data_IF_303419909802
#
_entry.id   IF_303419909802
#
_cell.length_a   1.000
_cell.length_b   1.000
_cell.length_c   1.000
_cell.angle_alpha   90.00
_cell.angle_beta   90.00
_cell.angle_gamma   90.00
#
_symmetry.space_group_name_H-M   'P 1'
#
loop_
_entity.id
_entity.type
_entity.pdbx_description
1 polymer ?
#
# COMPACT_ATOMS: atom_id res chain seq x y z
N UNK A 1 30.34 -23.89 -22.77
CA UNK A 1 31.20 -21.95 -23.36
C UNK A 1 30.00 -21.53 -23.72
N UNK A 2 29.22 -19.95 -23.17
CA UNK A 2 30.14 -19.93 -21.77
C UNK A 2 28.45 -19.64 -20.91
N UNK A 3 28.62 -19.32 -19.54
CA UNK A 3 27.80 -18.91 -18.88
C UNK A 3 26.91 -17.75 -19.20
N UNK A 4 26.11 -17.72 -19.18
CA UNK A 4 24.55 -16.76 -18.74
C UNK A 4 25.38 -15.88 -17.54
N UNK A 5 26.34 -14.89 -17.74
CA UNK A 5 26.31 -14.53 -16.20
C UNK A 5 25.61 -14.03 -15.74
N UNK A 6 24.96 -14.31 -14.42
CA UNK A 6 24.47 -13.74 -13.57
C UNK A 6 24.58 -11.95 -13.66
N UNK A 7 23.34 -11.84 -14.21
CA UNK A 7 22.98 -10.29 -14.15
C UNK A 7 22.14 -10.18 -12.55
N UNK A 8 23.13 -9.19 -12.20
CA UNK A 8 23.18 -8.35 -10.68
C UNK A 8 21.83 -7.76 -11.46
N UNK A 9 20.59 -8.67 -10.10
CA UNK A 9 19.34 -8.00 -10.49
C UNK A 9 19.46 -7.23 -9.35
N UNK A 10 19.89 -5.69 -9.99
CA UNK A 10 19.80 -4.61 -9.02
C UNK A 10 18.31 -4.52 -9.18
N UNK A 11 17.67 -4.66 -7.31
CA UNK A 11 16.59 -4.67 -6.56
C UNK A 11 16.24 -2.78 -6.93
N UNK A 12 15.11 -3.08 -6.52
CA UNK A 12 14.18 -1.21 -6.81
C UNK A 12 15.47 -0.50 -5.85
N UNK A 13 15.63 0.94 -6.63
CA UNK A 13 16.44 2.03 -5.71
C UNK A 13 15.24 3.02 -5.06
N UNK A 14 15.95 3.15 -4.04
CA UNK A 14 15.03 4.30 -3.38
C UNK A 14 14.64 5.58 -4.18
N UNK A 15 12.82 5.63 -4.26
CA UNK A 15 12.77 6.69 -4.82
C UNK A 15 12.56 8.08 -4.86
N UNK A 16 12.71 8.57 -3.84
CA UNK A 16 13.54 9.88 -3.81
C UNK A 16 14.54 9.98 -4.40
N UNK A 17 15.99 9.38 -4.50
CA UNK A 17 17.24 9.60 -4.90
C UNK A 17 17.11 9.81 -6.29
N UNK A 18 15.59 8.88 -7.18
CA UNK A 18 15.99 9.40 -8.86
C UNK A 18 14.55 10.25 -8.98
N UNK A 19 13.06 10.68 -8.03
CA UNK A 19 12.42 11.07 -8.51
C UNK A 19 12.76 12.92 -8.71
N UNK A 20 14.57 13.40 -8.23
CA UNK A 20 14.48 14.78 -7.89
C UNK A 20 15.22 15.32 -9.51
N UNK A 21 15.31 14.08 -10.14
CA UNK A 21 16.14 14.46 -11.53
C UNK A 21 14.92 15.03 -12.72
N UNK A 22 13.54 15.01 -12.18
CA UNK A 22 12.47 14.80 -13.99
C UNK A 22 11.82 15.79 -13.55
N UNK A 23 11.83 17.53 -13.71
CA UNK A 23 11.23 18.24 -13.93
C UNK A 23 10.23 17.93 -14.92
N UNK A 24 9.07 17.00 -14.82
CA UNK A 24 8.37 17.16 -16.16
C UNK A 24 6.93 16.99 -15.47
N UNK A 25 6.04 17.68 -15.71
CA UNK A 25 4.28 17.79 -15.47
C UNK A 25 4.11 17.41 -16.61
N UNK A 26 3.43 16.41 -16.33
CA UNK A 26 2.32 15.91 -17.37
C UNK A 26 1.47 16.22 -17.29
N UNK A 27 0.66 17.20 -18.06
CA UNK A 27 -0.77 17.91 -18.75
C UNK A 27 -1.62 16.72 -18.85
N UNK A 28 -2.67 16.12 -17.22
CA UNK A 28 -3.68 16.00 -17.55
C UNK A 28 -4.62 16.38 -15.94
N UNK A 29 -5.29 17.93 -16.03
CA UNK A 29 -6.49 17.47 -15.40
C UNK A 29 -7.27 17.74 -16.25
N UNK A 30 -7.96 18.19 -17.33
CA UNK A 30 -9.15 19.34 -17.93
C UNK A 30 -9.86 17.78 -18.61
N UNK A 31 -8.72 16.74 -19.17
CA UNK A 31 -9.26 15.58 -20.02
C UNK A 31 -10.39 15.10 -19.38
N UNK A 32 -10.84 15.02 -18.26
CA UNK A 32 -11.58 13.71 -17.43
C UNK A 32 -12.44 14.74 -16.54
N UNK A 33 -12.47 16.25 -16.28
CA UNK A 33 -13.54 17.05 -15.42
C UNK A 33 -14.78 16.32 -15.65
N UNK A 34 -15.17 17.12 -16.79
CA UNK A 34 -17.11 16.19 -17.32
C UNK A 34 -17.52 15.13 -16.62
N UNK A 35 -16.49 13.93 -16.57
CA UNK A 35 -16.75 12.67 -16.48
C UNK A 35 -16.97 12.41 -14.85
N UNK A 36 -16.05 13.46 -13.95
CA UNK A 36 -15.61 13.21 -12.78
C UNK A 36 -16.84 14.00 -12.16
N UNK A 37 -17.39 14.86 -12.66
CA UNK A 37 -18.35 16.02 -12.66
C UNK A 37 -20.08 14.97 -12.36
N UNK A 38 -20.22 14.54 -13.52
CA UNK A 38 -21.27 13.65 -13.59
C UNK A 38 -21.24 12.25 -12.77
N UNK A 39 -20.59 11.65 -11.95
CA UNK A 39 -20.06 10.34 -11.16
C UNK A 39 -21.04 11.28 -10.00
N UNK A 40 -21.86 10.02 -9.05
CA UNK A 40 -22.60 10.26 -7.89
C UNK A 40 -21.86 10.18 -7.24
N UNK A 41 -21.46 11.86 -6.13
CA UNK A 41 -21.25 12.27 -4.73
C UNK A 41 -21.90 12.36 -3.82
N UNK A 42 -20.83 12.08 -2.73
CA UNK A 42 -21.55 12.16 -0.95
C UNK A 42 -20.02 12.55 -0.43
N UNK A 43 -20.81 13.53 0.59
CA UNK A 43 -19.64 14.38 1.59
C UNK A 43 -19.34 13.30 2.36
N UNK A 44 -18.54 13.16 2.97
CA UNK A 44 -18.19 12.10 4.33
C UNK A 44 -16.79 12.85 5.03
N UNK A 45 -16.69 12.92 6.19
CA UNK A 45 -15.15 13.09 6.96
C UNK A 45 -14.43 14.50 5.96
N UNK A 46 -15.26 15.66 6.02
CA UNK A 46 -14.68 16.47 5.36
C UNK A 46 -14.00 16.60 3.76
N UNK A 47 -14.65 15.36 2.97
CA UNK A 47 -14.15 15.31 1.92
C UNK A 47 -15.38 15.36 0.87
N UNK A 48 -15.24 15.58 -0.53
CA UNK A 48 -16.09 14.94 -1.47
C UNK A 48 -15.41 13.85 -2.02
N UNK A 49 -16.36 12.73 -1.83
CA UNK A 49 -16.20 11.79 -2.73
C UNK A 49 -17.23 11.50 -3.71
N UNK A 50 -16.56 10.57 -5.22
CA UNK A 50 -16.82 10.62 -6.29
C UNK A 50 -17.32 8.96 -6.30
N UNK A 51 -18.30 8.40 -6.57
CA UNK A 51 -18.28 7.10 -6.47
C UNK A 51 -17.83 6.46 -8.18
N UNK A 52 -17.07 5.65 -8.03
CA UNK A 52 -16.38 5.56 -9.57
C UNK A 52 -15.94 3.93 -9.57
N UNK A 53 -16.98 3.51 -10.59
CA UNK A 53 -17.08 1.75 -10.53
C UNK A 53 -17.06 1.17 -9.88
N UNK A 54 -18.36 1.13 -9.01
CA UNK A 54 -18.37 0.61 -7.19
C UNK A 54 -17.36 1.18 -6.09
N UNK A 55 -16.30 1.61 -6.23
CA UNK A 55 -15.49 2.46 -5.18
C UNK A 55 -16.01 4.05 -4.87
N UNK A 56 -15.69 4.36 -3.50
CA UNK A 56 -15.56 5.58 -3.41
C UNK A 56 -14.50 5.80 -3.33
N UNK A 57 -14.06 7.33 -4.04
CA UNK A 57 -12.68 7.81 -4.48
C UNK A 57 -12.74 9.25 -4.47
N UNK A 58 -11.86 9.59 -3.50
CA UNK A 58 -11.70 10.73 -3.44
C UNK A 58 -11.88 11.93 -5.03
N UNK A 59 -12.30 12.87 -5.20
CA UNK A 59 -12.57 13.35 -6.11
C UNK A 59 -11.59 13.92 -7.17
N UNK A 60 -10.39 14.19 -6.49
CA UNK A 60 -9.39 14.53 -7.17
C UNK A 60 -8.39 13.86 -7.63
N UNK A 61 -8.44 12.69 -7.01
CA UNK A 61 -7.79 11.39 -7.31
C UNK A 61 -8.46 10.55 -8.37
N UNK A 62 -9.94 11.23 -8.84
CA UNK A 62 -10.84 10.27 -9.68
C UNK A 62 -10.15 10.20 -11.87
N UNK A 63 -9.65 11.39 -11.71
CA UNK A 63 -8.77 11.53 -12.89
C UNK A 63 -7.34 10.90 -12.92
N UNK A 64 -6.87 10.68 -11.80
CA UNK A 64 -5.46 10.17 -11.48
C UNK A 64 -5.19 8.66 -11.86
N UNK A 65 -6.74 7.94 -11.27
CA UNK A 65 -7.67 6.38 -11.37
C UNK A 65 -7.44 6.30 -13.24
N UNK A 66 -8.59 7.15 -13.57
CA UNK A 66 -8.60 7.12 -15.06
C UNK A 66 -7.53 7.11 -16.04
N UNK A 67 -6.70 7.73 -15.51
CA UNK A 67 -5.32 8.10 -16.53
C UNK A 67 -4.24 6.75 -15.78
N UNK A 68 -4.19 6.52 -14.80
CA UNK A 68 -3.37 5.24 -14.51
C UNK A 68 -4.18 3.93 -14.99
N UNK A 69 -5.23 4.02 -15.44
CA UNK A 69 -5.72 2.86 -16.42
C UNK A 69 -5.61 2.69 -17.37
N UNK A 70 -5.33 3.93 -18.43
CA UNK A 70 -5.31 4.04 -19.65
C UNK A 70 -3.61 4.15 -19.96
N UNK A 71 -3.00 5.24 -19.27
CA UNK A 71 -1.77 5.32 -19.64
C UNK A 71 -0.14 4.24 -19.07
N UNK A 72 -0.42 3.54 -17.65
CA UNK A 72 0.07 2.62 -16.94
C UNK A 72 0.57 1.53 -17.43
N UNK A 73 1.97 0.94 -17.86
CA UNK A 73 2.39 0.36 -18.44
C UNK A 73 3.58 -0.85 -17.96
N UNK A 74 3.33 -1.61 -17.21
CA UNK A 74 4.04 -2.10 -16.14
C UNK A 74 5.61 -3.26 -17.12
N UNK A 75 6.35 -3.10 -16.40
CA UNK A 75 7.69 -3.67 -17.17
C UNK A 75 7.83 -5.18 -16.25
N UNK A 76 8.58 -6.51 -16.99
CA UNK A 76 8.96 -7.28 -16.41
C UNK A 76 9.70 -6.88 -15.13
N UNK A 77 8.79 -7.70 -14.02
CA UNK A 77 9.56 -7.63 -12.61
C UNK A 77 8.95 -6.89 -11.61
N UNK A 78 8.35 -6.03 -12.55
CA UNK A 78 7.53 -5.20 -11.34
C UNK A 78 6.58 -5.47 -10.83
N UNK A 79 6.45 -5.28 -9.31
CA UNK A 79 6.13 -5.21 -8.04
C UNK A 79 5.00 -4.05 -7.67
N UNK A 80 3.82 -4.49 -7.84
CA UNK A 80 2.72 -3.66 -6.92
C UNK A 80 2.17 -3.89 -5.69
N UNK A 81 2.38 -2.99 -4.80
CA UNK A 81 2.08 -2.92 -3.51
C UNK A 81 0.76 -2.52 -3.58
N UNK A 82 -0.47 -3.46 -2.50
CA UNK A 82 -1.84 -2.94 -2.67
C UNK A 82 -2.37 -3.09 -1.00
N UNK A 83 -3.19 -1.89 -0.88
CA UNK A 83 -3.54 -2.24 1.00
C UNK A 83 -4.87 -1.34 0.69
N UNK A 84 -5.59 -1.52 1.49
CA UNK A 84 -6.40 -0.60 2.05
C UNK A 84 -5.64 0.85 3.16
N UNK A 85 -6.33 1.38 2.85
CA UNK A 85 -5.40 3.03 3.83
C UNK A 85 -5.29 2.11 5.77
N UNK A 86 -4.12 1.92 5.94
CA UNK A 86 -4.10 1.88 7.69
C UNK A 86 -4.27 0.16 7.34
N UNK A 87 -3.95 -0.48 7.00
CA UNK A 87 -3.70 -1.71 6.66
C UNK A 87 -2.39 -2.57 7.25
N UNK A 88 -1.36 -1.47 7.27
CA UNK A 88 0.21 -2.01 7.03
C UNK A 88 1.02 -1.87 5.72
N UNK A 89 0.55 -0.75 5.01
CA UNK A 89 1.34 -0.28 4.00
C UNK A 89 2.68 -0.38 4.35
N UNK A 90 3.10 1.04 5.26
CA UNK A 90 4.36 1.79 5.40
C UNK A 90 5.40 0.37 5.54
N UNK A 91 4.63 -0.68 6.93
CA UNK A 91 5.46 -1.51 6.86
C UNK A 91 5.87 -3.10 5.42
N UNK A 92 4.79 -3.14 4.98
CA UNK A 92 5.05 -3.65 3.66
C UNK A 92 5.56 -3.16 2.47
N UNK A 93 5.80 -1.59 2.71
CA UNK A 93 6.70 -0.68 1.53
C UNK A 93 8.48 -1.52 2.02
N UNK A 94 8.59 -1.52 3.53
CA UNK A 94 9.65 -1.27 4.25
C UNK A 94 10.65 -2.84 3.92
N UNK A 95 9.25 -3.86 4.28
CA UNK A 95 9.72 -4.86 4.06
C UNK A 95 10.12 -5.52 2.87
N UNK A 96 8.96 -5.17 1.86
CA UNK A 96 9.61 -5.64 0.25
C UNK A 96 10.65 -4.81 -0.55
N UNK A 97 10.73 -3.85 -0.06
CA UNK A 97 12.19 -2.71 -0.48
C UNK A 97 12.97 -3.25 0.20
N UNK A 98 13.35 -3.53 1.86
CA UNK A 98 14.45 -3.71 2.39
C UNK A 98 14.43 -5.70 1.34
N UNK A 99 13.82 -6.47 1.33
CA UNK A 99 13.81 -7.62 0.48
C UNK A 99 14.41 -7.84 -0.65
N UNK A 100 13.53 -6.63 -1.80
CA UNK A 100 14.09 -7.20 -2.99
C UNK A 100 15.61 -6.05 -3.30
N UNK A 101 15.73 -5.28 -2.79
CA UNK A 101 17.09 -4.62 -2.77
C UNK A 101 18.17 -4.98 -1.88
N UNK A 102 17.77 -5.91 -1.33
CA UNK A 102 19.07 -6.81 -0.49
C UNK A 102 20.42 -6.93 -1.05
N UNK A 103 20.40 -7.34 -2.23
CA UNK A 103 21.66 -7.28 -2.80
C UNK A 103 22.59 -6.09 -2.90
N UNK A 104 21.60 -5.01 -3.16
CA UNK A 104 22.37 -3.15 -3.12
C UNK A 104 22.91 -3.26 -2.15
N UNK A 105 21.40 -3.50 -1.50
CA UNK A 105 21.84 -2.68 0.51
C UNK A 105 21.24 -3.88 1.63
N UNK A 106 22.81 -4.23 1.68
CA UNK A 106 22.25 -5.15 2.85
C UNK A 106 21.72 -4.63 3.96
N UNK A 107 20.43 -5.69 4.72
CA UNK A 107 19.87 -5.30 5.89
C UNK A 107 20.63 -4.61 6.73
N UNK A 108 22.22 -5.05 7.14
CA UNK A 108 23.39 -4.43 8.11
C UNK A 108 23.57 -3.22 7.81
N UNK A 109 23.49 -3.10 6.80
CA UNK A 109 24.46 -1.77 6.32
C UNK A 109 24.14 -0.40 6.72
N UNK A 110 25.05 0.27 7.02
CA UNK A 110 24.83 1.21 8.75
C UNK A 110 24.10 2.57 7.15
N UNK A 111 24.07 2.51 6.09
CA UNK A 111 23.94 3.38 4.40
C UNK A 111 22.87 2.69 4.41
N UNK A 112 21.88 1.70 4.92
CA UNK A 112 20.72 0.96 4.41
C UNK A 112 19.73 2.62 4.00
N UNK A 113 19.06 2.38 2.95
CA UNK A 113 18.07 3.55 2.56
C UNK A 113 16.95 4.15 3.90
N UNK A 114 16.42 2.86 4.09
CA UNK A 114 15.43 2.88 5.33
C UNK A 114 16.01 3.35 6.60
N UNK A 115 17.29 3.35 7.12
CA UNK A 115 17.68 4.25 8.45
C UNK A 115 17.91 5.98 7.87
N UNK A 116 17.59 5.91 6.67
CA UNK A 116 17.92 7.70 6.05
C UNK A 116 16.54 7.88 5.57
N UNK A 117 15.58 7.68 5.24
CA UNK A 117 14.59 7.89 4.46
C UNK A 117 13.42 7.21 5.07
N UNK A 118 12.08 7.59 5.20
CA UNK A 118 10.82 7.36 5.21
C UNK A 118 10.50 6.23 4.47
N UNK A 119 9.84 4.80 4.49
CA UNK A 119 9.42 3.90 3.61
C UNK A 119 8.62 4.24 2.23
N UNK A 120 7.79 5.22 2.66
CA UNK A 120 7.57 6.33 1.95
C UNK A 120 7.62 6.90 0.50
N UNK A 121 9.17 7.65 0.65
CA UNK A 121 9.94 8.07 -0.20
C UNK A 121 11.09 6.72 -0.79
N UNK A 122 10.88 5.26 -0.45
CA UNK A 122 11.35 4.39 -1.08
C UNK A 122 10.98 3.56 -2.10
N UNK A 123 9.26 3.86 -1.84
CA UNK A 123 8.58 3.00 -2.76
C UNK A 123 7.37 4.30 -2.65
N UNK A 124 7.02 4.71 -3.95
CA UNK A 124 6.31 6.05 -5.00
C UNK A 124 4.86 5.37 -4.46
N UNK A 125 3.95 5.87 -4.46
CA UNK A 125 2.43 6.10 -4.38
C UNK A 125 2.00 6.28 -5.50
N UNK A 126 1.28 5.79 -6.37
CA UNK A 126 0.93 5.69 -7.87
C UNK A 126 -0.23 6.85 -7.83
N UNK A 127 -1.05 6.47 -6.73
CA UNK A 127 -2.10 7.39 -6.97
C UNK A 127 -2.36 9.08 -6.99
N UNK A 128 -0.97 9.28 -5.84
CA UNK A 128 -0.94 10.90 -5.54
C UNK A 128 0.10 11.24 -6.78
N UNK A 129 1.19 10.19 -7.50
CA UNK A 129 2.21 10.74 -8.33
C UNK A 129 1.11 11.09 -9.70
N UNK A 130 0.06 10.38 -9.94
CA UNK A 130 -0.71 10.22 -10.83
C UNK A 130 -1.64 12.05 -10.75
N UNK A 131 -1.77 11.62 -9.50
CA UNK A 131 -2.49 12.93 -9.07
C UNK A 131 -2.07 14.24 -9.28
N UNK A 132 -0.89 14.52 -8.85
CA UNK A 132 0.06 15.32 -9.16
C UNK A 132 0.61 15.71 -10.51
N UNK A 133 0.49 14.60 -11.50
CA UNK A 133 0.71 14.80 -13.02
C UNK A 133 2.23 14.83 -13.17
N UNK A 134 2.74 13.68 -12.03
CA UNK A 134 4.27 13.50 -12.40
C UNK A 134 4.59 11.92 -12.05
N UNK A 135 3.41 11.26 -13.31
CA UNK A 135 4.14 10.01 -13.91
C UNK A 135 5.27 10.01 -14.45
N UNK A 136 5.95 10.99 -14.59
CA UNK A 136 7.20 10.81 -15.71
C UNK A 136 8.46 10.47 -14.84
N UNK A 137 7.94 10.94 -13.49
CA UNK A 137 8.90 10.35 -12.18
C UNK A 137 8.64 8.94 -11.80
N UNK A 138 7.73 8.01 -12.04
CA UNK A 138 7.71 6.78 -11.83
C UNK A 138 8.05 5.73 -13.01
N UNK A 139 8.64 6.55 -14.49
CA UNK A 139 8.74 5.84 -15.40
C UNK A 139 10.12 6.49 -15.52
N UNK A 140 11.15 6.87 -14.47
CA UNK A 140 12.64 7.17 -14.36
C UNK A 140 13.04 6.41 -13.49
N UNK A 141 12.68 5.71 -13.22
CA UNK A 141 12.81 4.51 -12.90
C UNK A 141 13.32 3.12 -13.31
N UNK A 142 14.30 2.67 -12.60
CA UNK A 142 14.90 1.25 -13.30
C UNK A 142 14.04 0.19 -12.74
N UNK A 143 13.69 -0.75 -13.70
CA UNK A 143 13.14 -2.02 -13.79
C UNK A 143 14.53 -2.67 -12.78
N UNK A 144 13.46 -3.63 -12.00
CA UNK A 144 12.39 -4.09 -11.83
C UNK A 144 11.71 -2.50 -10.66
N UNK A 145 10.75 -2.26 -10.98
CA UNK A 145 10.37 -1.27 -10.16
C UNK A 145 8.66 -2.05 -8.97
N UNK A 146 9.55 -1.40 -7.82
CA UNK A 146 8.85 -1.09 -7.09
C UNK A 146 7.63 -0.54 -6.88
N UNK A 147 6.65 -0.35 -6.36
CA UNK A 147 5.28 0.97 -6.39
C UNK A 147 4.14 0.41 -5.53
N UNK A 148 3.57 1.04 -5.19
CA UNK A 148 2.60 1.12 -4.17
C UNK A 148 1.34 1.82 -4.65
N UNK A 149 -0.27 1.09 -4.68
CA UNK A 149 -1.65 1.79 -4.92
C UNK A 149 -2.65 1.60 -3.38
N UNK A 150 -3.76 1.71 -3.36
CA UNK A 150 -4.73 2.09 -2.53
C UNK A 150 -6.03 1.42 -3.57
N UNK A 151 -5.84 1.32 -4.52
CA UNK A 151 -7.32 1.25 -5.91
C UNK A 151 -7.00 0.17 -4.99
N UNK A 152 -8.98 -0.73 -5.53
CA UNK A 152 -9.53 -1.41 -5.49
C UNK A 152 -8.88 -2.49 -7.16
N UNK A 153 -8.81 -3.51 -6.89
CA UNK A 153 -8.34 -4.96 -7.69
C UNK A 153 -8.85 -4.80 -9.17
N UNK A 154 -10.35 -4.43 -9.06
CA UNK A 154 -11.22 -4.20 -9.72
C UNK A 154 -10.69 -2.84 -10.80
N UNK A 155 -10.04 -1.38 -10.13
CA UNK A 155 -9.59 -0.68 -10.81
C UNK A 155 -8.63 -1.00 -11.54
N UNK A 156 -7.55 -1.46 -11.06
CA UNK A 156 -6.65 -1.64 -11.64
C UNK A 156 -6.54 -1.83 -13.29
N UNK A 157 -5.29 -1.57 -14.01
CA UNK A 157 -5.46 -1.58 -15.56
C UNK A 157 -5.72 -3.26 -15.78
N UNK A 158 -5.56 -3.81 -16.57
CA UNK A 158 -5.67 -5.27 -17.19
C UNK A 158 -4.30 -5.45 -17.30
N UNK A 159 -3.63 -4.65 -17.87
CA UNK A 159 -2.09 -4.74 -18.02
C UNK A 159 -1.47 -5.11 -17.02
N UNK A 160 -2.27 -4.72 -15.34
CA UNK A 160 -1.08 -5.17 -14.43
C UNK A 160 -2.13 -6.59 -13.88
N UNK A 161 -3.57 -6.95 -14.08
CA UNK A 161 -4.19 -8.10 -13.49
C UNK A 161 -3.94 -8.72 -14.07
N UNK A 162 -3.50 -8.69 -15.74
CA UNK A 162 -3.68 -10.05 -16.67
C UNK A 162 -2.38 -10.44 -16.90
N UNK A 163 -1.12 -9.62 -16.32
CA UNK A 163 0.35 -9.88 -16.88
C UNK A 163 1.16 -10.56 -15.60
N UNK A 164 1.57 -11.99 -16.33
CA UNK A 164 2.74 -12.74 -15.39
C UNK A 164 3.40 -12.19 -15.24
N UNK A 165 4.12 -11.33 -15.96
CA UNK A 165 5.36 -10.66 -15.02
C UNK A 165 5.06 -9.81 -13.98
N UNK A 166 3.87 -8.96 -13.90
CA UNK A 166 3.85 -7.85 -12.70
C UNK A 166 3.45 -8.86 -11.45
N UNK A 167 3.95 -8.53 -10.60
CA UNK A 167 3.52 -9.18 -9.28
C UNK A 167 3.11 -8.03 -8.05
N UNK A 168 1.80 -8.72 -7.71
CA UNK A 168 0.96 -7.86 -7.03
C UNK A 168 0.42 -8.46 -5.20
N UNK A 169 1.01 -7.80 -4.66
CA UNK A 169 0.98 -8.22 -3.01
C UNK A 169 0.32 -7.22 -2.13
N UNK A 170 -0.99 -7.90 -1.59
CA UNK A 170 -1.62 -7.50 -0.80
C UNK A 170 -1.71 -7.73 0.47
N UNK A 171 -1.77 -6.55 1.30
CA UNK A 171 -2.01 -6.46 2.89
C UNK A 171 -3.20 -6.02 3.06
N UNK A 172 -4.16 -6.62 3.90
CA UNK A 172 -5.31 -6.29 4.42
C UNK A 172 -5.08 -6.45 6.73
N UNK A 173 -5.68 -5.57 6.98
CA UNK A 173 -5.55 -6.40 8.70
C UNK A 173 -7.33 -6.18 9.10
N UNK A 174 -7.48 -6.47 10.15
CA UNK A 174 -8.86 -6.37 10.89
C UNK A 174 -10.01 -5.11 10.64
N UNK A 175 -10.94 -5.09 10.29
CA UNK A 175 -11.98 -3.82 9.77
C UNK A 175 -11.75 -3.19 10.41
N UNK A 176 -11.97 -3.52 12.03
CA UNK A 176 -12.27 -2.48 13.41
C UNK A 176 -11.11 -1.62 13.78
N UNK A 177 -9.60 -2.50 13.49
CA UNK A 177 -8.57 -2.03 13.79
C UNK A 177 -7.71 -0.89 12.97
N UNK A 178 -7.97 -1.43 11.57
CA UNK A 178 -8.19 -0.41 10.27
C UNK A 178 -8.70 0.91 10.57
N UNK A 179 -9.77 0.73 10.63
CA UNK A 179 -10.71 2.22 10.87
C UNK A 179 -10.32 3.27 12.73
N UNK A 180 -10.13 2.35 13.01
CA UNK A 180 -9.41 2.88 14.33
C UNK A 180 -8.12 3.62 14.25
N UNK A 181 -7.42 3.17 13.51
CA UNK A 181 -5.96 3.55 12.59
C UNK A 181 -6.00 5.02 11.57
N UNK A 182 -7.37 4.48 11.47
CA UNK A 182 -7.69 5.57 10.05
C UNK A 182 -8.06 7.08 10.61
N UNK A 183 -9.18 6.74 11.44
CA UNK A 183 -9.03 7.80 12.54
C UNK A 183 -8.18 8.82 13.49
N UNK A 184 -7.14 7.84 14.00
CA UNK A 184 -5.92 8.73 14.49
C UNK A 184 -5.30 9.57 13.00
N UNK A 185 -5.16 8.93 12.38
CA UNK A 185 -4.30 9.07 11.03
C UNK A 185 -4.77 10.89 10.73
N UNK A 186 -6.42 10.36 10.29
CA UNK A 186 -6.95 12.16 9.59
C UNK A 186 -7.35 12.99 10.55
N UNK A 187 -7.08 12.65 12.10
CA UNK A 187 -7.93 13.39 12.64
C UNK A 187 -7.27 15.11 12.71
N UNK A 188 -5.77 14.50 12.90
CA UNK A 188 -4.87 15.80 13.11
C UNK A 188 -4.91 16.82 11.56
N UNK A 189 -5.99 16.37 10.22
CA UNK A 189 -5.84 16.78 8.88
C UNK A 189 -7.13 17.40 8.52
N UNK A 190 -8.68 16.70 9.05
CA UNK A 190 -9.75 17.13 8.81
C UNK A 190 -10.02 17.05 10.58
N UNK A 191 -11.51 18.15 10.74
CA UNK A 191 -12.15 18.09 11.85
C UNK A 191 -13.61 17.15 11.81
N UNK A 192 -13.70 15.44 12.21
CA UNK A 192 -14.55 14.67 12.16
C UNK A 192 -14.33 13.85 13.46
N UNK A 193 -15.52 14.18 14.00
CA UNK A 193 -15.33 12.13 14.96
C UNK A 193 -15.29 11.18 15.02
N UNK A 194 -14.67 10.52 15.72
CA UNK A 194 -15.02 9.03 15.42
C UNK A 194 -15.93 8.08 14.77
N UNK A 195 -17.04 8.81 15.80
CA UNK A 195 -18.37 8.41 15.24
C UNK A 195 -19.49 8.48 13.90
N UNK A 196 -18.54 9.88 13.14
CA UNK A 196 -18.45 10.48 11.99
C UNK A 196 -17.68 9.32 11.25
N UNK A 197 -16.79 8.82 11.26
CA UNK A 197 -16.03 7.84 10.47
C UNK A 197 -16.64 6.60 10.76
N UNK A 198 -17.23 6.01 11.47
CA UNK A 198 -17.89 4.90 11.82
C UNK A 198 -19.28 4.69 10.90
N UNK A 199 -19.78 5.64 11.38
CA UNK A 199 -20.62 5.81 10.57
C UNK A 199 -20.68 5.43 8.94
N UNK A 200 -19.72 6.30 8.66
CA UNK A 200 -19.45 6.20 7.33
C UNK A 200 -18.61 5.11 6.89
N UNK A 201 -18.16 4.39 7.59
CA UNK A 201 -17.53 3.40 6.98
C UNK A 201 -18.70 1.82 7.36
N UNK A 202 -19.55 1.98 7.73
CA UNK A 202 -20.62 1.11 7.60
C UNK A 202 -21.46 1.33 6.79
N UNK A 203 -21.55 2.45 6.05
CA UNK A 203 -22.33 2.91 5.19
C UNK A 203 -21.00 2.96 3.83
N UNK A 204 -19.92 1.95 3.87
CA UNK A 204 -19.05 1.97 2.88
C UNK A 204 -18.31 3.39 2.54
N UNK A 205 -18.64 4.30 2.92
CA UNK A 205 -18.62 5.59 2.61
C UNK A 205 -17.14 6.55 2.78
N UNK A 206 -15.76 5.58 2.60
CA UNK A 206 -14.77 5.68 3.06
C UNK A 206 -13.64 6.31 1.67
N UNK A 207 -12.70 6.86 2.07
CA UNK A 207 -11.89 7.04 0.95
C UNK A 207 -11.43 5.53 0.31
N UNK A 208 -11.69 5.42 -0.91
CA UNK A 208 -11.30 3.91 -1.25
C UNK A 208 -11.98 2.85 -0.81
N UNK A 209 -13.37 3.34 -0.37
CA UNK A 209 -14.55 2.06 0.29
C UNK A 209 -14.95 1.77 -0.76
N UNK A 210 -16.16 0.89 -1.07
CA UNK A 210 -16.42 0.22 0.93
C UNK A 210 -15.44 -0.99 0.82
N UNK A 211 -14.61 -1.02 2.44
CA UNK A 211 -13.33 -2.47 2.26
C UNK A 211 -13.83 -3.13 2.20
N UNK A 212 -14.85 -4.14 2.43
CA UNK A 212 -15.64 -5.02 1.91
C UNK A 212 -15.09 -5.43 0.47
N UNK A 213 -15.69 -4.68 -0.56
CA UNK A 213 -15.52 -4.67 -2.60
C UNK A 213 -13.98 -4.85 -2.19
N UNK A 214 -12.96 -3.79 -1.61
CA UNK A 214 -11.75 -3.95 -1.30
C UNK A 214 -10.74 -5.13 -1.42
N UNK A 215 -11.26 -5.87 -0.10
CA UNK A 215 -10.78 -6.87 0.38
C UNK A 215 -11.28 -8.59 -0.27
N UNK A 216 -12.78 -8.49 -0.65
CA UNK A 216 -13.01 -9.22 -1.41
C UNK A 216 -12.62 -9.52 -3.43
N UNK A 217 -12.11 -8.48 -4.03
CA UNK A 217 -11.77 -8.21 -5.31
C UNK A 217 -9.99 -8.47 -5.11
N UNK A 218 -8.94 -8.10 -4.02
CA UNK A 218 -7.81 -9.23 -4.12
C UNK A 218 -7.77 -10.40 -3.58
N UNK A 219 -8.77 -10.86 -2.45
CA UNK A 219 -9.02 -12.20 -2.32
C UNK A 219 -9.50 -13.37 -3.16
N UNK A 220 -10.33 -12.72 -4.27
CA UNK A 220 -10.25 -13.53 -5.21
C UNK A 220 -9.58 -13.79 -5.92
N UNK A 221 -8.58 -12.52 -6.50
CA UNK A 221 -7.47 -12.54 -7.43
C UNK A 221 -6.46 -13.32 -6.67
N UNK A 222 -6.49 -13.31 -5.56
CA UNK A 222 -5.42 -14.54 -4.75
C UNK A 222 -5.56 -15.97 -5.18
N UNK A 223 -7.09 -16.34 -5.26
CA UNK A 223 -7.70 -17.45 -5.34
C UNK A 223 -7.50 -17.97 -6.70
N UNK A 224 -7.61 -16.87 -7.67
CA UNK A 224 -7.38 -16.84 -8.61
C UNK A 224 -6.25 -17.42 -9.89
N UNK A 225 -5.66 -16.63 -8.96
CA UNK A 225 -4.25 -16.26 -9.68
C UNK A 225 -2.81 -16.43 -8.65
N UNK A 226 -2.85 -17.50 -8.09
CA UNK A 226 -1.86 -17.20 -7.05
C UNK A 226 -0.34 -16.97 -7.18
N UNK A 227 0.01 -17.31 -8.34
CA UNK A 227 0.78 -16.86 -8.91
C UNK A 227 1.67 -15.13 -9.44
N UNK A 228 0.07 -14.38 -9.69
CA UNK A 228 0.32 -13.51 -9.53
C UNK A 228 -0.35 -12.35 -8.24
N UNK A 229 -1.00 -12.57 -8.07
CA UNK A 229 -1.49 -11.79 -6.55
C UNK A 229 -1.18 -12.69 -5.32
N UNK A 230 -0.25 -12.29 -3.96
CA UNK A 230 -0.08 -12.88 -2.73
C UNK A 230 -1.04 -11.99 -1.77
N UNK A 231 -1.72 -12.58 -1.25
CA UNK A 231 -3.13 -11.92 0.00
C UNK A 231 -2.46 -12.11 1.52
N UNK A 232 -1.70 -11.10 2.15
CA UNK A 232 -1.22 -11.19 3.44
C UNK A 232 -2.24 -10.27 4.37
N UNK A 233 -1.91 -10.84 5.88
CA UNK A 233 -2.77 -10.17 6.99
C UNK A 233 -1.89 -9.90 7.70
N UNK A 234 -2.19 -7.89 8.18
CA UNK A 234 -0.97 -7.87 9.12
C UNK A 234 -0.88 -8.39 10.60
N UNK A 235 -1.96 -9.17 11.04
CA UNK A 235 -2.03 -10.13 12.59
C UNK A 235 -1.28 -11.18 12.36
N UNK A 236 -0.80 -11.90 11.42
CA UNK A 236 -0.49 -13.55 10.86
C UNK A 236 0.93 -12.60 10.18
N UNK A 237 1.49 -11.75 9.75
CA UNK A 237 2.71 -10.86 9.33
C UNK A 237 3.06 -10.79 11.22
N UNK A 238 2.25 -9.80 12.19
CA UNK A 238 2.60 -9.57 13.15
C UNK A 238 3.62 -10.86 14.26
N UNK A 239 2.67 -12.06 13.85
CA UNK A 239 2.90 -13.37 15.15
C UNK A 239 4.09 -14.04 14.13
N UNK A 240 4.75 -14.32 12.93
CA UNK A 240 5.94 -14.70 12.76
C UNK A 240 6.24 -13.52 11.31
N UNK A 241 6.79 -12.87 11.53
CA UNK A 241 7.08 -11.58 10.07
C UNK A 241 8.49 -12.44 9.53
N UNK A 242 9.09 -12.98 9.93
CA UNK A 242 10.40 -13.95 9.46
C UNK A 242 9.76 -15.13 7.67
N UNK A 243 8.64 -15.75 8.48
CA UNK A 243 8.10 -16.76 7.78
C UNK A 243 7.29 -15.94 6.35
N UNK A 244 6.69 -14.86 6.79
CA UNK A 244 6.29 -14.27 6.15
C UNK A 244 6.99 -13.47 4.86
N UNK A 245 7.95 -12.53 5.20
CA UNK A 245 9.35 -12.17 4.42
C UNK A 245 9.99 -13.46 3.74
N UNK A 246 9.85 -14.95 4.46
CA UNK A 246 10.28 -15.46 3.41
C UNK A 246 9.40 -16.22 2.34
N UNK A 247 8.43 -15.77 2.32
CA UNK A 247 6.97 -16.13 1.71
C UNK A 247 6.60 -14.92 0.29
N UNK A 248 7.26 -13.50 0.82
CA UNK A 248 7.13 -12.79 0.21
C UNK A 248 8.50 -13.07 -1.06
N UNK A 249 9.62 -12.98 -0.27
CA UNK A 249 10.79 -13.07 -1.39
C UNK A 249 10.50 -14.22 -2.17
N UNK A 250 10.09 -15.79 -2.04
CA UNK A 250 9.63 -16.79 -2.91
C UNK A 250 8.72 -16.16 -3.78
N UNK A 251 7.85 -15.49 -3.50
CA UNK A 251 6.42 -14.90 -4.49
C UNK A 251 6.94 -14.28 -5.36
N UNK A 252 8.23 -13.27 -4.88
CA UNK A 252 8.29 -12.05 -5.84
C UNK A 252 9.75 -12.90 -6.80
N UNK A 253 9.63 -14.06 -6.81
CA UNK A 253 10.62 -14.99 -7.80
C UNK A 253 12.54 -14.34 -7.46
N UNK A 254 12.84 -14.23 -6.02
CA UNK A 254 13.78 -13.82 -5.37
C UNK A 254 14.06 -14.68 -3.54
N UNK A 255 13.77 -15.41 -3.60
CA UNK A 255 14.10 -17.06 -2.86
C UNK A 255 15.43 -16.31 -2.07
N UNK A 256 15.32 -16.98 -0.85
CA UNK A 256 16.19 -16.59 0.03
C UNK A 256 17.56 -17.97 0.00
N UNK A 257 18.76 -17.80 -0.58
CA UNK A 257 19.87 -19.04 -0.87
C UNK A 257 19.40 -19.22 0.60
N UNK A 258 20.31 -20.51 0.77
CA UNK A 258 21.11 -21.25 2.00
C UNK A 258 22.16 -20.39 2.59
N UNK A 259 23.01 -19.27 1.73
CA UNK A 259 23.90 -18.27 2.51
C UNK A 259 23.48 -17.84 3.15
N UNK A 260 21.92 -17.09 2.31
CA UNK A 260 21.03 -15.77 3.05
C UNK A 260 20.64 -16.08 4.55
N UNK A 261 20.16 -17.39 4.37
CA UNK A 261 19.78 -18.03 5.42
C UNK A 261 20.32 -18.57 6.74
N UNK A 262 22.03 -18.95 6.15
CA UNK A 262 23.20 -19.35 7.22
C UNK A 262 23.55 -17.65 8.13
N UNK A 263 23.30 -16.90 6.94
CA UNK A 263 23.82 -15.33 7.46
C UNK A 263 22.55 -14.38 8.11
N UNK A 264 21.32 -15.28 8.55
CA UNK A 264 20.26 -15.05 8.98
C UNK A 264 19.58 -13.36 8.07
N UNK A 265 19.96 -12.93 6.95
CA UNK A 265 19.44 -12.17 6.16
C UNK A 265 17.74 -11.63 6.53
N UNK A 266 17.09 -13.38 6.46
CA UNK A 266 15.29 -12.55 6.33
C UNK A 266 15.09 -11.64 7.68
N UNK A 267 16.05 -12.58 8.91
CA UNK A 267 15.43 -12.07 10.04
C UNK A 267 16.12 -10.49 10.53
N UNK A 268 17.29 -10.39 9.97
CA UNK A 268 18.25 -9.10 9.66
C UNK A 268 16.96 -8.04 8.90
N UNK A 269 16.50 -8.07 8.20
CA UNK A 269 15.40 -7.10 7.19
C UNK A 269 14.06 -7.42 8.39
N UNK A 270 13.31 -8.34 9.18
CA UNK A 270 12.35 -8.25 10.01
C UNK A 270 12.91 -7.07 10.80
N UNK A 271 14.36 -7.28 11.64
CA UNK A 271 14.66 -6.14 12.54
C UNK A 271 15.14 -4.66 12.08
N UNK A 272 15.16 -4.50 11.10
CA UNK A 272 15.55 -3.08 10.25
C UNK A 272 14.11 -2.52 10.02
N UNK A 273 13.27 -3.72 9.55
CA UNK A 273 11.89 -3.22 9.31
C UNK A 273 11.03 -2.96 10.06
N UNK A 274 11.43 -3.96 11.78
CA UNK A 274 10.42 -3.45 12.82
C UNK A 274 9.49 -2.13 13.30
N UNK A 275 8.40 -2.32 13.54
CA UNK A 275 7.98 -1.41 14.26
C UNK A 275 8.84 0.16 15.66
N UNK A 276 9.28 -0.65 16.28
CA UNK A 276 10.65 0.08 17.10
C UNK A 276 11.16 1.06 16.04
N UNK A 277 12.11 0.40 15.39
CA UNK A 277 13.07 0.77 14.58
C UNK A 277 13.09 1.62 13.66
N UNK A 278 11.67 1.51 13.01
CA UNK A 278 11.25 2.63 12.29
C UNK A 278 10.83 3.49 12.70
N UNK A 279 10.11 3.53 13.79
CA UNK A 279 9.55 4.84 14.60
C UNK A 279 10.46 5.34 14.98
N UNK A 280 11.76 5.05 15.97
CA UNK A 280 12.73 5.45 16.26
C UNK A 280 13.96 5.94 15.27
N UNK A 281 13.53 6.08 13.82
CA UNK A 281 14.48 6.21 13.06
C UNK A 281 14.28 8.29 12.68
N UNK A 282 14.96 8.91 12.61
CA UNK A 282 15.34 10.29 12.56
C UNK A 282 14.40 10.69 11.49
N UNK A 283 14.47 9.98 10.13
CA UNK A 283 14.09 10.48 9.04
C UNK A 283 12.26 9.60 9.01
N UNK A 284 11.92 9.26 9.93
CA UNK A 284 10.64 8.92 10.31
C UNK A 284 10.01 9.75 11.45
N UNK A 285 10.77 10.47 12.29
CA UNK A 285 10.22 11.66 13.55
C UNK A 285 10.13 12.72 12.73
N UNK A 286 11.45 13.37 11.70
CA UNK A 286 11.40 14.58 11.01
C UNK A 286 10.79 14.49 10.07
N UNK A 287 10.10 15.31 9.40
CA UNK A 287 10.06 16.01 7.77
C UNK A 287 8.52 15.38 7.48
N UNK A 288 7.62 15.67 6.29
CA UNK A 288 6.66 15.42 6.14
C UNK A 288 6.62 14.22 4.62
N UNK A 289 5.28 14.03 4.51
CA UNK A 289 5.01 13.43 3.26
C UNK A 289 3.77 15.01 2.42
N UNK A 290 4.36 15.02 1.39
CA UNK A 290 3.70 16.11 0.97
C UNK A 290 3.01 15.91 -0.42
N UNK A 291 1.73 15.31 0.02
CA UNK A 291 1.08 15.19 -1.33
C UNK A 291 -0.02 16.35 -2.21
N UNK A 292 -0.46 16.33 -3.19
CA UNK A 292 -1.31 17.34 -3.51
C UNK A 292 -2.44 17.46 -2.60
N UNK A 293 -3.23 16.16 -2.55
CA UNK A 293 -4.49 15.94 -1.53
C UNK A 293 -3.95 16.38 -0.13
N UNK A 294 -3.30 15.77 0.41
CA UNK A 294 -2.67 15.47 2.06
C UNK A 294 -1.42 16.04 1.83
N UNK A 295 -1.11 16.61 3.35
CA UNK A 295 -0.03 16.81 3.90
C UNK A 295 0.17 15.90 4.99
N UNK A 296 1.65 14.86 5.39
CA UNK A 296 1.17 14.12 6.84
C UNK A 296 2.76 14.15 7.12
N UNK A 297 2.90 14.69 8.47
CA UNK A 297 4.11 14.58 8.95
C UNK A 297 4.48 13.16 9.55
N UNK A 298 5.56 12.51 8.74
CA UNK A 298 6.39 11.25 9.04
C UNK A 298 5.83 10.40 10.25
N UNK A 299 5.97 11.10 11.45
CA UNK A 299 5.63 10.41 12.72
C UNK A 299 4.00 10.04 12.65
N UNK A 300 3.18 10.57 11.98
CA UNK A 300 2.14 9.98 11.83
C UNK A 300 1.99 8.53 11.20
N UNK A 301 2.61 8.00 10.50
CA UNK A 301 2.65 6.87 10.22
C UNK A 301 3.06 5.79 11.34
N UNK A 302 3.13 6.26 11.98
CA UNK A 302 4.16 5.18 13.25
C UNK A 302 2.92 5.58 14.76
N UNK A 303 2.06 4.35 14.83
CA UNK A 303 0.95 5.42 15.97
C UNK A 303 1.49 4.03 17.40
N UNK A 304 0.69 2.72 17.12
CA UNK A 304 1.59 1.71 18.17
C UNK A 304 1.86 0.74 17.70
N UNK A 305 1.44 -0.21 16.27
CA UNK A 305 1.96 -1.10 15.58
C UNK A 305 1.35 -2.59 16.14
N UNK A 306 0.20 -2.56 17.12
CA UNK A 306 -0.24 -3.76 17.41
C UNK A 306 -1.73 -3.97 16.76
N UNK A 307 -1.87 -5.30 16.86
CA UNK A 307 -3.54 -5.61 17.08
C UNK A 307 -3.91 -5.75 18.36
N UNK A 308 -5.27 -5.42 17.47
CA UNK A 308 -6.31 -5.40 18.75
C UNK A 308 -6.58 -4.07 19.42
N UNK A 309 -6.08 -3.10 19.21
CA UNK A 309 -6.39 -1.75 19.76
C UNK A 309 -7.71 -0.89 19.70
N UNK A 310 -8.54 -1.73 18.53
CA UNK A 310 -10.11 -1.16 18.51
C UNK A 310 -10.92 -1.48 20.21
N UNK A 311 -10.43 -2.30 21.01
CA UNK A 311 -11.16 -3.01 22.19
C UNK A 311 -11.50 -1.35 22.78
N UNK A 312 -10.22 -0.24 22.55
CA UNK A 312 -9.99 0.64 23.49
C UNK A 312 -10.88 2.04 22.84
N UNK A 313 -10.98 1.69 21.54
CA UNK A 313 -11.80 3.16 21.11
C UNK A 313 -13.25 2.68 20.67
N UNK A 314 -13.41 1.67 20.23
CA UNK A 314 -15.06 1.08 20.05
C UNK A 314 -16.06 0.70 21.33
N UNK A 315 -17.14 1.01 21.29
CA UNK A 315 -17.80 0.17 22.17
C UNK A 315 -18.23 -1.10 21.75
N UNK A 316 -19.02 -2.19 22.61
CA UNK A 316 -19.31 -3.32 22.04
C UNK A 316 -20.08 -3.61 20.84
N UNK A 317 -21.47 -2.54 21.24
CA UNK A 317 -21.77 -2.51 20.05
C UNK A 317 -21.33 -2.38 18.82
N UNK A 318 -20.19 -1.22 19.10
CA UNK A 318 -19.61 -0.53 17.44
C UNK A 318 -19.09 -1.98 16.84
N UNK A 319 -18.54 -2.49 17.61
CA UNK A 319 -17.75 -3.52 17.19
C UNK A 319 -18.83 -4.38 16.24
N UNK A 320 -19.67 -5.09 17.12
CA UNK A 320 -20.77 -5.82 16.56
C UNK A 320 -21.26 -5.64 15.65
N UNK A 321 -21.56 -4.41 15.71
CA UNK A 321 -22.52 -3.76 14.07
C UNK A 321 -21.33 -3.81 13.17
N UNK A 322 -20.21 -3.68 13.45
CA UNK A 322 -19.29 -3.72 12.14
C UNK A 322 -18.74 -5.08 11.77
N UNK A 323 -18.72 -6.46 12.98
CA UNK A 323 -18.70 -7.28 12.21
C UNK A 323 -19.25 -8.11 11.79
N UNK A 324 -20.83 -7.41 12.06
CA UNK A 324 -22.19 -7.88 11.22
C UNK A 324 -22.02 -8.04 10.27
N UNK A 325 -21.84 -6.44 9.64
CA UNK A 325 -21.59 -5.73 8.23
C UNK A 325 -20.35 -6.96 7.75
N UNK A 326 -19.31 -6.85 7.89
CA UNK A 326 -18.26 -7.45 7.66
C UNK A 326 -18.53 -9.02 7.24
N UNK A 327 -19.05 -9.64 8.18
CA UNK A 327 -19.45 -11.27 8.14
C UNK A 327 -20.59 -10.94 6.87
N UNK A 328 -21.74 -10.47 6.54
CA UNK A 328 -22.91 -10.50 5.88
C UNK A 328 -22.25 -10.10 4.50
N UNK A 329 -21.03 -9.07 4.14
CA UNK A 329 -20.88 -9.12 3.08
C UNK A 329 -19.63 -9.61 2.96
N UNK A 330 -19.04 -10.37 3.54
CA UNK A 330 -17.84 -11.49 2.97
C UNK A 330 -18.67 -12.73 3.07
N UNK A 331 -19.42 -13.11 3.26
CA UNK A 331 -20.14 -14.76 3.39
C UNK A 331 -20.34 -14.95 2.03
N UNK A 332 -19.94 -15.98 1.78
CA UNK A 332 -19.41 -16.88 0.51
C UNK A 332 -17.84 -16.68 -0.29
N UNK A 333 -17.46 -15.38 0.04
CA UNK A 333 -16.53 -15.32 -0.28
C UNK A 333 -15.32 -16.07 0.36
N UNK A 334 -14.90 -16.53 1.06
CA UNK A 334 -14.22 -17.84 2.13
C UNK A 334 -12.99 -17.18 3.08
N UNK A 335 -13.37 -15.27 2.82
CA UNK A 335 -12.37 -14.86 3.53
C UNK A 335 -12.99 -14.37 5.31
N UNK A 336 -12.38 -14.47 5.87
CA UNK A 336 -13.26 -13.86 7.45
C UNK A 336 -11.64 -13.61 8.46
N UNK A 337 -12.44 -13.04 9.13
CA UNK A 337 -11.65 -11.96 10.22
C UNK A 337 -12.21 -12.80 11.51
N UNK A 338 -10.95 -12.54 12.34
CA UNK A 338 -11.30 -13.60 13.69
C UNK A 338 -11.15 -12.14 15.09
#
# INVERSE_FOLDING_TARGET
MAALSASCLVGPVPFKDVATAVDGHSSTPEEYEDIVSGLPSSTALGMVLRQYRGSWVIQERVTAFISLQRRFTPRPGDVLLASPAKCGTTWLKALAFATMARGAYPPTDAQHPLLRMNPHECVPFMDELFTAGQDARLEALPSPRLMHTHMHHSLLPASVTDNPDCKIVFICRDPKDMLVSLWHFLKGVRPFTFDDLFNSACEGKTPNGPIWDHLIGYWSASKTSPDNVLFLRYEEMLIDPVSHVRELARFIGQPFSHADEAAGIPADIVKLCSFDKLKGQGANMAGSYDGKVFSFAHETFFRKGVAGDWVNNMTPEMAQRFDTIIEDTLRGSGLTFK
#
